data_IF_257225138740
#
_entry.id   IF_257225138740
#
_cell.length_a   1.000
_cell.length_b   1.000
_cell.length_c   1.000
_cell.angle_alpha   90.00
_cell.angle_beta   90.00
_cell.angle_gamma   90.00
#
_symmetry.space_group_name_H-M   'P 1'
#
loop_
_entity.id
_entity.type
_entity.pdbx_description
1 polymer ?
#
# COMPACT_ATOMS: atom_id res chain seq x y z
N UNK A 1 13.63 -10.74 19.66
CA UNK A 1 14.68 -11.50 19.93
C UNK A 1 16.48 -10.51 20.08
N UNK A 2 16.00 -11.34 18.65
CA UNK A 2 17.62 -10.92 17.68
C UNK A 2 18.39 -9.46 17.92
N UNK A 3 17.59 -8.17 18.63
CA UNK A 3 17.88 -7.01 18.84
C UNK A 3 18.55 -6.73 20.14
N UNK A 4 17.80 -7.22 21.00
CA UNK A 4 17.74 -7.68 22.44
C UNK A 4 19.54 -7.62 23.02
N UNK A 5 19.70 -9.11 22.55
CA UNK A 5 21.16 -9.60 22.37
C UNK A 5 22.37 -8.86 21.75
N UNK A 6 21.98 -7.61 20.79
CA UNK A 6 23.32 -7.75 20.02
C UNK A 6 24.27 -6.63 20.90
N UNK A 7 25.00 -6.65 20.46
CA UNK A 7 26.07 -5.16 20.67
C UNK A 7 25.85 -3.99 20.48
N UNK A 8 25.66 -2.44 21.45
CA UNK A 8 25.42 -1.57 20.91
C UNK A 8 25.91 -0.92 19.83
N UNK A 9 26.67 -0.96 19.46
CA UNK A 9 27.91 -1.07 17.92
C UNK A 9 26.53 -1.69 17.27
N UNK A 10 26.26 -2.88 17.03
CA UNK A 10 25.99 -3.36 15.93
C UNK A 10 24.49 -3.30 15.86
N UNK A 11 23.83 -2.72 16.88
CA UNK A 11 22.36 -2.53 16.84
C UNK A 11 22.44 -0.89 16.08
N UNK A 12 23.88 -0.26 16.73
CA UNK A 12 23.50 1.07 15.78
C UNK A 12 23.67 1.17 14.15
N UNK A 13 24.71 0.47 13.87
CA UNK A 13 24.98 0.03 12.62
C UNK A 13 23.36 -0.29 11.81
N UNK A 14 23.21 -1.32 12.46
CA UNK A 14 21.93 -1.69 12.06
C UNK A 14 20.52 -0.34 12.06
N UNK A 15 20.63 0.16 12.67
CA UNK A 15 19.41 1.18 12.43
C UNK A 15 19.64 2.28 11.63
N UNK A 16 21.11 2.51 11.40
CA UNK A 16 22.03 3.20 10.39
C UNK A 16 21.83 2.67 8.90
N UNK A 17 21.74 1.07 8.61
CA UNK A 17 21.57 0.61 7.11
C UNK A 17 19.94 0.63 6.77
N UNK A 18 19.09 0.55 8.23
CA UNK A 18 17.68 0.28 7.95
C UNK A 18 17.05 2.25 7.35
N UNK A 19 18.03 2.91 7.95
CA UNK A 19 17.59 4.21 7.40
C UNK A 19 18.26 4.56 6.11
N UNK A 20 19.10 3.95 5.76
CA UNK A 20 19.71 4.13 4.01
C UNK A 20 18.41 3.43 3.54
N UNK A 21 18.41 2.58 3.72
CA UNK A 21 17.11 1.39 3.09
C UNK A 21 15.74 1.74 2.80
N UNK A 22 15.61 2.87 3.78
CA UNK A 22 14.68 3.76 3.51
C UNK A 22 14.46 5.26 3.10
N UNK A 23 16.00 5.28 2.40
CA UNK A 23 16.37 6.86 2.28
C UNK A 23 16.04 7.90 3.35
N UNK A 24 16.67 7.89 4.17
CA UNK A 24 17.21 8.29 5.35
C UNK A 24 18.78 8.32 5.56
N UNK A 25 18.59 9.22 6.35
CA UNK A 25 20.42 9.39 6.23
C UNK A 25 20.24 9.28 7.94
N UNK A 26 21.75 9.01 8.48
CA UNK A 26 21.90 8.53 9.96
C UNK A 26 22.13 9.27 11.40
N UNK A 27 21.50 10.91 10.49
CA UNK A 27 21.04 12.25 11.59
C UNK A 27 19.90 11.74 11.95
N UNK A 28 18.54 11.27 11.33
CA UNK A 28 16.98 10.58 11.46
C UNK A 28 17.40 9.98 12.81
N UNK A 29 18.23 8.95 13.23
CA UNK A 29 18.36 8.27 14.33
C UNK A 29 17.93 9.15 15.44
N UNK A 30 18.80 10.46 15.57
CA UNK A 30 18.14 11.60 16.75
C UNK A 30 17.36 12.64 16.92
N UNK A 31 16.17 12.64 15.45
CA UNK A 31 14.98 13.02 15.36
C UNK A 31 13.85 12.92 15.94
N UNK A 32 13.45 14.06 16.69
CA UNK A 32 11.91 13.65 16.99
C UNK A 32 10.84 13.46 15.96
N UNK A 33 9.58 13.02 16.63
CA UNK A 33 8.98 12.88 15.56
C UNK A 33 8.11 14.14 14.69
N UNK A 34 7.85 15.01 15.78
CA UNK A 34 7.68 16.59 15.65
C UNK A 34 8.21 17.44 14.77
N UNK A 35 9.88 16.98 14.15
CA UNK A 35 10.96 17.53 13.42
C UNK A 35 10.94 16.89 11.98
N UNK A 36 10.03 15.86 11.72
CA UNK A 36 9.89 15.18 10.48
C UNK A 36 8.34 15.49 9.73
N UNK A 37 8.93 15.24 8.40
CA UNK A 37 7.52 15.36 8.01
C UNK A 37 6.79 14.63 7.63
N UNK A 38 5.34 14.91 6.91
CA UNK A 38 4.15 12.85 6.80
C UNK A 38 5.24 11.84 6.13
N UNK A 39 5.89 12.15 4.92
CA UNK A 39 6.19 10.65 4.25
C UNK A 39 7.79 10.65 5.28
N UNK A 40 8.47 11.57 5.83
CA UNK A 40 9.61 10.93 6.52
C UNK A 40 8.92 10.44 8.26
N UNK A 41 8.13 10.73 8.41
CA UNK A 41 7.43 10.01 9.84
C UNK A 41 7.17 8.22 9.20
N UNK A 42 6.30 8.19 7.91
CA UNK A 42 6.02 7.02 7.65
C UNK A 42 7.34 5.87 6.85
N UNK A 43 8.23 6.65 6.28
CA UNK A 43 9.69 5.89 5.81
C UNK A 43 10.30 5.26 7.47
N UNK A 44 10.09 6.87 8.38
CA UNK A 44 10.62 5.85 9.92
C UNK A 44 9.84 5.07 10.53
N UNK A 45 8.49 5.09 10.71
CA UNK A 45 7.98 3.68 10.60
C UNK A 45 7.61 2.43 10.21
N UNK A 46 8.00 2.38 8.56
CA UNK A 46 8.34 1.37 7.69
C UNK A 46 10.09 0.67 8.77
N UNK A 47 11.05 1.67 8.79
CA UNK A 47 12.33 1.62 8.76
C UNK A 47 12.15 0.73 10.59
N UNK A 48 11.29 1.33 11.14
CA UNK A 48 10.97 0.07 12.40
C UNK A 48 10.04 -1.01 12.60
N UNK A 49 9.39 -1.03 11.60
CA UNK A 49 9.01 -2.60 10.97
C UNK A 49 10.00 -3.32 10.58
N UNK A 50 10.73 -2.81 9.50
CA UNK A 50 11.62 -4.43 8.97
C UNK A 50 12.97 -4.36 9.61
N UNK A 51 12.98 -3.36 10.83
CA UNK A 51 14.57 -3.47 11.44
C UNK A 51 15.05 -4.82 11.82
N UNK A 52 14.11 -5.32 12.72
CA UNK A 52 14.28 -6.63 13.17
C UNK A 52 14.36 -8.07 12.18
N UNK A 53 14.12 -7.95 10.94
CA UNK A 53 13.75 -8.61 9.46
C UNK A 53 12.96 -9.65 10.05
N UNK A 54 11.67 -9.04 9.94
CA UNK A 54 10.29 -10.11 10.46
C UNK A 54 10.14 -11.03 9.15
N UNK A 55 9.65 -12.36 9.37
CA UNK A 55 8.88 -12.80 8.31
C UNK A 55 7.65 -12.12 7.89
N UNK A 56 7.15 -11.48 8.67
CA UNK A 56 5.61 -11.09 8.41
C UNK A 56 5.31 -9.49 9.02
N UNK A 57 4.91 -8.62 8.10
CA UNK A 57 4.38 -7.37 8.62
C UNK A 57 2.85 -6.86 8.42
N UNK A 58 2.34 -6.13 9.42
CA UNK A 58 1.12 -5.35 9.28
C UNK A 58 1.25 -4.36 9.10
N UNK A 59 0.61 -3.18 7.76
CA UNK A 59 0.82 -2.48 7.73
C UNK A 59 -1.42 -1.93 7.44
N UNK A 60 -1.62 -1.33 8.89
CA UNK A 60 -2.18 -0.65 8.67
C UNK A 60 -2.81 0.79 8.46
N UNK A 61 -3.30 0.91 7.67
CA UNK A 61 -3.45 2.29 6.71
C UNK A 61 -2.13 2.79 6.54
N UNK A 62 -0.74 2.64 6.16
CA UNK A 62 0.17 3.32 5.64
C UNK A 62 0.50 4.15 4.84
N UNK A 63 -0.50 4.58 3.92
CA UNK A 63 -0.73 5.75 3.05
C UNK A 63 -1.42 6.95 3.19
N UNK A 64 -2.30 6.85 3.73
CA UNK A 64 -3.70 7.48 4.30
C UNK A 64 -3.65 8.76 4.06
N UNK A 65 -2.76 9.38 5.02
CA UNK A 65 -2.21 10.50 5.37
C UNK A 65 -1.21 11.52 4.81
N UNK A 66 -0.97 10.67 3.41
CA UNK A 66 0.00 10.99 2.62
C UNK A 66 -0.59 11.73 1.05
N UNK A 67 0.05 12.73 0.28
CA UNK A 67 -0.49 13.45 -0.55
C UNK A 67 0.55 12.23 -1.94
N UNK A 68 -0.75 12.66 -2.73
CA UNK A 68 -0.79 11.26 -3.88
C UNK A 68 0.99 11.21 -4.84
N UNK A 69 1.70 12.36 -4.35
CA UNK A 69 3.22 11.96 -5.36
C UNK A 69 4.01 11.15 -3.58
N UNK A 70 3.94 11.32 -2.38
CA UNK A 70 4.78 11.11 -1.29
C UNK A 70 3.63 9.64 -1.28
N UNK A 71 2.60 9.59 -1.48
CA UNK A 71 2.25 8.09 -1.13
C UNK A 71 2.84 7.18 -2.33
N UNK A 72 3.07 7.68 -3.57
CA UNK A 72 3.45 6.68 -4.75
C UNK A 72 5.08 6.31 -4.08
N UNK A 73 5.59 6.99 -3.42
CA UNK A 73 7.42 7.07 -3.73
C UNK A 73 7.54 5.75 -2.30
N UNK A 74 6.49 6.03 -1.51
CA UNK A 74 6.13 5.21 -0.33
C UNK A 74 5.63 3.71 -0.40
N UNK A 75 4.68 3.76 -1.51
CA UNK A 75 4.63 2.21 -2.02
C UNK A 75 5.70 1.85 -3.00
N UNK A 76 6.27 2.20 -3.35
CA UNK A 76 7.57 2.26 -4.52
C UNK A 76 8.48 1.17 -3.75
N UNK A 77 9.07 2.06 -2.15
CA UNK A 77 9.76 1.82 -1.35
C UNK A 77 9.45 0.23 -0.52
N UNK A 78 8.20 0.76 0.01
CA UNK A 78 7.55 -0.79 0.64
C UNK A 78 7.65 -2.03 -0.32
N UNK A 79 7.52 -1.90 -1.94
CA UNK A 79 7.28 -2.97 -2.87
C UNK A 79 8.92 -3.56 -2.72
N UNK A 80 9.94 -2.20 -2.77
CA UNK A 80 11.35 -2.94 -2.83
C UNK A 80 12.05 -3.22 -1.56
N UNK A 81 11.05 -2.74 0.33
CA UNK A 81 11.96 -3.32 0.80
C UNK A 81 11.25 -5.33 0.77
N UNK A 82 10.24 -5.21 0.52
CA UNK A 82 9.39 -6.59 0.63
C UNK A 82 10.39 -7.58 -0.66
N UNK A 83 10.79 -6.90 -1.61
CA UNK A 83 11.22 -8.10 -2.49
C UNK A 83 13.04 -8.12 -1.62
N UNK A 84 13.43 -7.32 -1.10
CA UNK A 84 14.88 -7.33 -0.58
C UNK A 84 14.75 -8.20 0.60
N UNK A 85 14.03 -8.38 1.55
CA UNK A 85 13.70 -8.74 3.13
C UNK A 85 12.76 -10.07 2.79
N UNK A 86 12.23 -10.15 1.38
CA UNK A 86 11.44 -11.86 1.59
C UNK A 86 10.08 -11.59 2.65
N UNK A 87 9.69 -10.68 3.37
CA UNK A 87 8.56 -10.93 4.10
C UNK A 87 6.85 -11.04 3.53
N UNK A 88 6.35 -11.35 3.63
CA UNK A 88 4.90 -11.35 3.84
C UNK A 88 4.23 -9.66 4.43
N UNK A 89 3.00 -9.21 3.67
CA UNK A 89 2.30 -8.67 4.50
C UNK A 89 1.18 -8.95 4.26
N UNK A 90 0.03 -8.17 5.54
CA UNK A 90 -1.07 -7.90 5.55
C UNK A 90 -1.27 -6.57 5.48
N UNK A 91 -1.52 -6.09 4.19
CA UNK A 91 -1.98 -4.68 4.19
C UNK A 91 -3.47 -4.39 3.99
N UNK A 92 -3.83 -2.93 4.86
CA UNK A 92 -5.24 -2.92 5.11
C UNK A 92 -5.26 -1.61 4.80
N UNK A 93 -6.11 -1.33 3.81
CA UNK A 93 -6.54 0.08 3.54
C UNK A 93 -7.89 0.22 2.90
N UNK A 94 -8.55 1.82 2.82
CA UNK A 94 -9.78 1.89 2.26
C UNK A 94 -9.36 2.50 0.84
N UNK A 95 -8.58 2.74 0.33
CA UNK A 95 -8.20 2.86 -0.83
C UNK A 95 -7.93 1.77 -1.96
N UNK A 96 -8.90 1.52 -2.68
CA UNK A 96 -9.16 0.30 -3.29
C UNK A 96 -8.00 0.45 -4.82
N UNK A 97 -7.65 1.69 -4.82
CA UNK A 97 -6.60 1.83 -6.14
C UNK A 97 -5.07 1.49 -5.42
N UNK A 98 -4.98 1.64 -4.10
CA UNK A 98 -3.39 1.51 -3.46
C UNK A 98 -3.57 -0.29 -3.27
N UNK A 99 -5.19 -0.44 -2.77
CA UNK A 99 -5.06 -2.03 -2.79
C UNK A 99 -4.67 -2.78 -4.43
N UNK A 100 -5.34 -2.32 -5.49
CA UNK A 100 -4.86 -2.82 -6.61
C UNK A 100 -3.76 -2.74 -7.09
N UNK A 101 -3.11 -2.01 -6.41
CA UNK A 101 -1.90 -1.84 -7.38
C UNK A 101 -0.50 -2.52 -5.81
N UNK A 102 -0.85 -2.95 -5.10
CA UNK A 102 0.17 -3.55 -3.83
C UNK A 102 -0.25 -4.99 -3.83
N UNK A 103 -1.41 -5.32 -4.04
CA UNK A 103 -2.09 -6.87 -3.38
C UNK A 103 -1.88 -7.90 -4.58
N UNK A 104 -1.24 -8.87 -3.95
CA UNK A 104 -1.71 -10.48 -4.66
C UNK A 104 -3.12 -11.02 -4.32
N UNK A 105 -3.54 -10.47 -3.37
CA UNK A 105 -4.63 -11.52 -2.94
C UNK A 105 -5.44 -10.27 -1.92
N UNK A 106 -7.12 -10.32 -2.22
CA UNK A 106 -7.50 -9.12 -1.51
C UNK A 106 -8.86 -9.97 -0.35
N UNK A 107 -9.16 -9.45 0.39
CA UNK A 107 -10.02 -9.87 1.25
C UNK A 107 -10.58 -8.34 1.69
N UNK A 108 -12.15 -8.40 1.36
CA UNK A 108 -12.94 -7.48 1.52
C UNK A 108 -14.03 -7.65 3.02
N UNK A 109 -13.66 -7.08 3.63
CA UNK A 109 -14.52 -6.74 5.02
C UNK A 109 -15.58 -6.44 4.85
N UNK A 110 -16.91 -6.57 5.55
CA UNK A 110 -18.01 -5.36 6.07
C UNK A 110 -18.79 -5.88 7.37
N UNK A 111 -18.90 -4.92 8.26
CA UNK A 111 -19.81 -5.59 9.79
C UNK A 111 -18.48 -6.25 11.04
N UNK A 112 -17.38 -6.32 10.21
CA UNK A 112 -16.70 -7.38 11.35
C UNK A 112 -16.68 -8.65 10.27
N UNK A 113 -17.27 -9.11 9.20
CA UNK A 113 -17.10 -10.22 8.40
C UNK A 113 -16.80 -10.12 7.52
N UNK A 114 -15.86 -11.28 6.68
CA UNK A 114 -15.23 -11.33 5.24
C UNK A 114 -16.95 -11.56 4.06
N UNK A 115 -16.68 -10.55 3.73
CA UNK A 115 -17.78 -10.92 2.34
C UNK A 115 -17.48 -11.31 1.43
N UNK A 116 -16.19 -11.09 0.49
CA UNK A 116 -15.53 -11.58 -0.48
C UNK A 116 -13.97 -11.72 -0.18
N UNK A 117 -13.54 -13.14 -0.78
CA UNK A 117 -12.01 -12.98 -0.99
C UNK A 117 -11.65 -14.22 -2.23
N UNK A 118 -10.15 -13.33 -2.94
CA UNK A 118 -10.05 -14.09 -4.04
C UNK A 118 -8.25 -13.86 -4.30
N UNK A 119 -7.76 -13.58 -5.97
CA UNK A 119 -6.75 -13.19 -5.95
C UNK A 119 -6.77 -11.39 -6.50
N UNK A 120 -6.32 -10.96 -6.58
CA UNK A 120 -6.49 -9.21 -7.02
C UNK A 120 -7.09 -8.90 -8.71
N UNK A 121 -7.12 -9.99 -9.23
CA UNK A 121 -7.80 -9.60 -10.50
C UNK A 121 -9.16 -10.72 -10.46
N UNK A 122 -9.54 -11.60 -9.58
CA UNK A 122 -10.97 -12.45 -9.37
C UNK A 122 -11.60 -11.31 -8.75
N UNK A 123 -11.09 -10.43 -7.65
CA UNK A 123 -11.94 -9.28 -7.10
C UNK A 123 -12.14 -8.34 -7.39
N UNK A 124 -11.50 -7.77 -8.74
CA UNK A 124 -10.96 -6.72 -8.76
C UNK A 124 -12.61 -6.81 -10.19
N UNK A 125 -11.81 -7.64 -10.97
CA UNK A 125 -12.45 -7.90 -12.71
C UNK A 125 -13.53 -8.52 -12.67
N UNK A 126 -13.75 -9.88 -11.38
CA UNK A 126 -15.19 -10.47 -11.75
C UNK A 126 -15.69 -10.35 -10.27
N UNK A 127 -15.72 -9.22 -9.50
CA UNK A 127 -16.58 -9.10 -8.00
C UNK A 127 -17.91 -10.36 -8.09
N UNK A 128 -17.98 -10.81 -7.29
CA UNK A 128 -19.34 -11.90 -6.92
C UNK A 128 -20.47 -10.95 -6.19
N UNK A 129 -19.89 -10.36 -4.93
CA UNK A 129 -20.69 -9.69 -3.94
C UNK A 129 -21.00 -8.30 -4.45
N UNK A 130 -22.37 -8.08 -3.94
CA UNK A 130 -23.03 -6.69 -4.57
C UNK A 130 -22.07 -5.94 -3.42
N UNK A 131 -22.25 -5.86 -2.43
CA UNK A 131 -21.03 -4.70 -1.78
C UNK A 131 -19.81 -4.55 -2.07
N UNK A 132 -18.91 -5.73 -2.73
CA UNK A 132 -17.66 -5.40 -3.41
C UNK A 132 -17.51 -4.43 -4.74
N UNK A 133 -18.77 -4.70 -5.27
CA UNK A 133 -19.50 -4.18 -7.09
C UNK A 133 -19.81 -2.81 -6.71
N UNK A 134 -20.45 -2.45 -5.15
CA UNK A 134 -20.66 -0.95 -5.07
C UNK A 134 -19.25 -0.27 -4.47
N UNK A 135 -18.14 -0.90 -3.71
CA UNK A 135 -16.84 -0.17 -3.89
C UNK A 135 -15.86 -0.23 -5.34
N UNK A 136 -15.99 -1.23 -5.66
CA UNK A 136 -15.42 -0.90 -7.03
C UNK A 136 -16.17 0.11 -8.11
N UNK A 137 -17.44 0.53 -7.98
CA UNK A 137 -18.06 1.76 -8.62
C UNK A 137 -17.17 2.80 -8.18
N UNK A 138 -17.09 2.59 -7.04
CA UNK A 138 -16.88 4.37 -6.41
C UNK A 138 -15.41 5.13 -7.31
N UNK A 139 -14.79 3.25 -7.65
CA UNK A 139 -12.77 4.21 -8.05
C UNK A 139 -13.01 4.92 -9.44
N UNK A 140 -12.53 6.11 -9.58
CA UNK A 140 -13.07 6.87 -10.83
C UNK A 140 -11.45 6.11 -11.55
N UNK A 141 -12.27 5.83 -12.74
CA UNK A 141 -10.90 5.16 -13.64
C UNK A 141 -10.87 6.51 -14.45
N UNK A 142 -9.55 6.86 -15.68
CA UNK A 142 -8.94 7.94 -16.03
C UNK A 142 -9.35 7.31 -17.38
N UNK A 143 -10.04 7.86 -18.85
CA UNK A 143 -9.84 7.00 -19.81
C UNK A 143 -9.05 7.99 -21.37
N UNK A 144 -8.61 7.80 -21.16
CA UNK A 144 -7.82 8.91 -22.68
C UNK A 144 -8.93 8.40 -24.18
N UNK A 145 -9.47 9.30 -24.34
CA UNK A 145 -10.23 9.49 -25.75
C UNK A 145 -9.30 9.52 -26.64
N UNK A 146 -10.26 8.92 -27.81
CA UNK A 146 -9.56 8.86 -29.00
C UNK A 146 -9.31 10.35 -29.79
N UNK A 147 -9.82 11.45 -29.15
CA UNK A 147 -9.50 12.98 -29.99
C UNK A 147 -8.46 13.64 -28.51
N UNK A 148 -7.31 12.71 -28.04
CA UNK A 148 -6.76 12.85 -27.27
C UNK A 148 -6.95 13.34 -25.36
N UNK A 149 -8.46 13.92 -25.45
CA UNK A 149 -8.60 14.40 -24.35
C UNK A 149 -8.67 12.88 -23.18
N UNK A 150 -8.80 13.62 -21.61
CA UNK A 150 -8.95 12.54 -20.49
C UNK A 150 -10.70 12.18 -19.79
N UNK A 151 -11.30 11.15 -19.79
CA UNK A 151 -12.29 11.55 -19.79
C UNK A 151 -12.43 10.74 -18.12
N UNK A 152 -13.06 11.75 -17.15
CA UNK A 152 -13.69 10.48 -16.36
C UNK A 152 -14.54 9.44 -16.29
N UNK A 153 -14.38 8.12 -15.71
CA UNK A 153 -15.42 6.97 -15.83
C UNK A 153 -15.38 6.35 -14.97
N UNK A 154 -16.24 5.75 -14.39
CA UNK A 154 -16.28 4.46 -13.07
C UNK A 154 -16.10 3.23 -13.76
N UNK A 155 -15.35 2.31 -13.03
CA UNK A 155 -15.12 1.46 -13.25
C UNK A 155 -16.10 0.04 -13.73
N UNK A 156 -17.38 0.49 -13.57
CA UNK A 156 -18.32 -0.66 -13.72
C UNK A 156 -19.22 -0.08 -14.63
N UNK A 157 -19.44 0.98 -15.21
CA UNK A 157 -19.88 1.44 -16.56
C UNK A 157 -19.35 0.36 -17.80
N UNK A 158 -18.31 -0.19 -17.84
CA UNK A 158 -17.97 -1.10 -18.55
C UNK A 158 -18.24 -2.23 -19.05
N UNK A 159 -19.58 -2.83 -18.01
CA UNK A 159 -19.95 -3.54 -18.12
C UNK A 159 -21.47 -4.14 -18.89
N UNK A 160 -21.53 -3.16 -18.80
CA UNK A 160 -23.59 -2.77 -19.99
C UNK A 160 -22.59 -2.94 -21.39
N UNK A 161 -23.14 -4.29 -21.96
CA UNK A 161 -23.26 -4.22 -23.40
C UNK A 161 -24.04 -2.75 -24.13
N UNK A 162 -23.21 -2.78 -25.32
CA UNK A 162 -24.14 -1.23 -25.78
C UNK A 162 -25.46 -1.67 -25.90
N UNK A 163 -26.60 -1.36 -25.78
CA UNK A 163 -27.89 -1.76 -25.84
C UNK A 163 -27.86 -0.67 -27.55
N UNK A 164 -27.26 -1.78 -28.75
CA UNK A 164 -27.67 -1.49 -29.55
C UNK A 164 -28.82 -1.00 -29.88
N UNK A 165 -29.59 0.53 -30.36
CA UNK A 165 -30.63 1.00 -31.21
C UNK A 165 -31.01 0.26 -31.71
N UNK A 166 -32.04 -0.64 -31.74
CA UNK A 166 -32.78 -0.83 -33.22
C UNK A 166 -33.67 0.52 -33.92
#
# INVERSE_FOLDING_TARGET
RMLVDMPAADKRRRVDEVLAEVGLGSEYAKRFPHELSGGQRQRVAIARAVVRRPSFVIADEPVSALDVTVRAQVLDLFADLQERHGFSCLFISHDLGVVEQVADRVVVMRDGGIVEQGTRDTVFDQPREEYTRSLLSAIPALESTETGGVRLRWRLDQQEPSRATA
#
